data_IF_132851475485
#
_entry.id   IF_132851475485
#
_cell.length_a   1.000
_cell.length_b   1.000
_cell.length_c   1.000
_cell.angle_alpha   90.00
_cell.angle_beta   90.00
_cell.angle_gamma   90.00
#
_symmetry.space_group_name_H-M   'P 1'
#
loop_
_entity.id
_entity.type
_entity.pdbx_description
1 polymer ?
#
# COMPACT_ATOMS: atom_id res chain seq x y z
N UNK A 1 8.65 -4.00 23.72
CA UNK A 1 9.78 -4.85 24.09
C UNK A 1 9.89 -5.35 22.50
N UNK A 2 11.46 -5.50 22.06
CA UNK A 2 11.34 -5.86 21.07
C UNK A 2 11.29 -6.99 20.40
N UNK A 3 10.96 -7.58 19.43
CA UNK A 3 10.26 -8.86 19.02
C UNK A 3 11.41 -9.98 18.57
N UNK A 4 11.74 -10.97 19.10
CA UNK A 4 12.69 -11.76 18.52
C UNK A 4 13.14 -11.71 16.85
N UNK A 5 12.12 -11.99 16.41
CA UNK A 5 11.83 -11.84 14.65
C UNK A 5 12.14 -10.96 13.86
N UNK A 6 12.53 -9.87 14.10
CA UNK A 6 12.97 -8.74 13.92
C UNK A 6 14.08 -7.80 14.63
N UNK A 7 14.50 -8.56 15.06
CA UNK A 7 16.05 -8.34 15.66
C UNK A 7 17.27 -7.96 14.84
N UNK A 8 16.86 -8.74 13.65
CA UNK A 8 18.20 -8.81 12.85
C UNK A 8 17.78 -7.71 11.46
N UNK A 9 16.30 -7.25 11.57
CA UNK A 9 16.23 -6.18 10.38
C UNK A 9 16.28 -4.60 10.83
N UNK A 10 16.78 -3.84 10.10
CA UNK A 10 17.09 -2.73 10.18
C UNK A 10 15.64 -1.67 9.88
N UNK A 11 15.58 -0.52 10.50
CA UNK A 11 14.18 0.39 10.45
C UNK A 11 14.14 0.47 8.81
N UNK A 12 14.71 0.65 8.24
CA UNK A 12 14.60 0.84 6.85
C UNK A 12 13.99 -0.40 6.25
N UNK A 13 14.59 -1.96 6.69
CA UNK A 13 13.72 -2.65 5.82
C UNK A 13 12.54 -3.32 6.51
N UNK A 14 12.65 -3.00 7.85
CA UNK A 14 11.11 -3.58 8.52
C UNK A 14 9.99 -2.43 7.83
N UNK A 15 10.37 -1.18 7.53
CA UNK A 15 8.85 -0.20 6.75
C UNK A 15 8.82 -0.19 5.74
N UNK A 16 9.86 -0.87 4.65
CA UNK A 16 9.41 -1.92 3.15
C UNK A 16 8.83 -2.87 3.59
N UNK A 17 8.85 -4.02 4.62
CA UNK A 17 8.18 -4.96 4.66
C UNK A 17 6.87 -4.36 5.25
N UNK A 18 6.61 -3.40 6.57
CA UNK A 18 5.41 -3.24 6.61
C UNK A 18 4.73 -2.31 5.46
N UNK A 19 5.10 -1.76 4.52
CA UNK A 19 4.81 -1.11 3.05
C UNK A 19 4.18 -2.03 2.34
N UNK A 20 5.05 -3.16 1.98
CA UNK A 20 4.00 -3.90 1.20
C UNK A 20 3.16 -5.05 1.55
N UNK A 21 3.34 -5.45 3.06
CA UNK A 21 2.06 -5.54 3.80
C UNK A 21 1.01 -4.96 3.71
N UNK A 22 1.12 -3.69 3.99
CA UNK A 22 -0.19 -2.78 3.43
C UNK A 22 -1.15 -3.04 2.30
N UNK A 23 -0.19 -3.14 1.39
CA UNK A 23 -0.51 -3.90 -0.02
C UNK A 23 -1.35 -5.26 -0.29
N UNK A 24 -0.86 -6.36 0.41
CA UNK A 24 -1.23 -7.65 0.88
C UNK A 24 -2.33 -7.91 1.67
N UNK A 25 -2.65 -6.80 3.17
CA UNK A 25 -3.44 -6.75 3.81
C UNK A 25 -5.06 -6.10 3.64
N UNK A 26 -5.11 -5.47 2.43
CA UNK A 26 -5.76 -4.95 1.21
C UNK A 26 -6.62 -6.19 0.69
N UNK A 27 -5.90 -6.95 0.17
CA UNK A 27 -6.25 -8.26 -0.28
C UNK A 27 -6.79 -9.20 0.19
N UNK A 28 -5.84 -9.66 1.34
CA UNK A 28 -6.01 -10.90 2.20
C UNK A 28 -6.16 -10.08 3.49
N UNK A 29 -6.71 -9.78 3.98
CA UNK A 29 -6.79 -8.88 5.50
C UNK A 29 -6.18 -9.93 6.87
N UNK A 30 -6.69 -11.24 6.41
CA UNK A 30 -6.50 -12.38 7.41
C UNK A 30 -5.37 -12.83 7.62
N UNK A 31 -4.65 -12.60 6.83
CA UNK A 31 -3.32 -13.45 6.63
C UNK A 31 -2.45 -12.53 6.93
N UNK A 32 -2.18 -11.36 6.36
CA UNK A 32 -1.49 -10.53 6.84
C UNK A 32 -1.40 -9.04 7.66
N UNK A 33 -2.71 -8.98 8.06
CA UNK A 33 -2.81 -7.91 8.89
C UNK A 33 -2.08 -8.02 10.26
N UNK A 34 -2.38 -9.14 11.20
CA UNK A 34 -1.64 -9.82 12.40
C UNK A 34 0.04 -9.09 12.25
N UNK A 35 0.97 -9.95 10.83
CA UNK A 35 2.01 -9.75 10.91
C UNK A 35 2.55 -7.71 10.49
N UNK A 36 1.24 -7.60 9.82
CA UNK A 36 1.45 -5.91 9.33
C UNK A 36 1.62 -4.83 10.68
N UNK A 37 0.45 -5.21 11.79
CA UNK A 37 0.55 -4.93 12.98
C UNK A 37 1.56 -5.18 13.88
N UNK A 38 2.47 -6.51 13.71
CA UNK A 38 3.63 -6.77 14.82
C UNK A 38 4.75 -5.99 14.14
N UNK A 39 4.84 -5.35 12.73
CA UNK A 39 5.78 -4.75 12.25
C UNK A 39 5.83 -2.97 12.22
N UNK A 40 4.40 -2.70 12.27
CA UNK A 40 4.26 -1.84 13.02
C UNK A 40 4.64 -0.99 13.97
N UNK A 41 4.49 -2.05 15.07
CA UNK A 41 4.61 -1.54 16.77
C UNK A 41 5.82 -1.74 16.98
N UNK A 42 6.64 -2.66 16.31
CA UNK A 42 8.16 -3.02 16.53
C UNK A 42 9.18 -1.71 15.85
N UNK A 43 8.53 -0.92 14.89
CA UNK A 43 8.77 0.29 14.40
C UNK A 43 8.38 1.63 15.48
N UNK A 44 7.51 1.11 16.00
CA UNK A 44 6.75 2.53 16.99
C UNK A 44 7.35 2.14 18.19
N UNK A 45 8.03 1.11 18.61
CA UNK A 45 9.00 0.93 19.52
C UNK A 45 10.31 1.48 19.58
N UNK A 46 10.75 1.12 18.48
CA UNK A 46 12.53 1.89 17.82
C UNK A 46 11.91 3.46 18.03
N UNK A 47 11.40 3.56 17.32
CA UNK A 47 11.30 5.69 16.67
C UNK A 47 10.75 5.90 17.58
N UNK A 48 9.07 5.63 18.45
CA UNK A 48 8.62 6.45 19.06
C UNK A 48 7.91 7.28 18.16
N UNK A 49 7.90 8.90 18.79
CA UNK A 49 7.37 9.91 18.16
C UNK A 49 7.72 10.36 16.91
N UNK A 50 8.83 9.52 16.18
CA UNK A 50 9.80 10.05 15.25
C UNK A 50 9.39 9.35 14.03
N UNK A 51 8.15 8.49 14.34
CA UNK A 51 8.01 7.41 13.32
C UNK A 51 7.07 7.86 12.15
N UNK A 52 6.26 8.96 12.01
CA UNK A 52 5.20 8.83 11.24
C UNK A 52 5.89 9.89 10.52
N UNK A 53 6.52 11.43 10.47
CA UNK A 53 7.50 12.09 9.60
C UNK A 53 8.68 10.78 8.77
N UNK A 54 8.84 9.95 9.83
CA UNK A 54 10.12 9.22 9.00
C UNK A 54 9.93 8.57 7.69
N UNK A 55 8.27 8.25 7.98
CA UNK A 55 7.51 7.30 6.79
C UNK A 55 6.94 7.78 6.40
N UNK A 56 6.75 8.87 6.81
CA UNK A 56 5.98 10.09 5.28
C UNK A 56 7.76 10.49 4.20
N UNK A 57 8.34 10.91 5.31
CA UNK A 57 9.62 11.00 3.75
C UNK A 57 9.84 10.04 3.01
N UNK A 58 10.20 8.96 3.96
CA UNK A 58 10.66 7.89 3.34
C UNK A 58 9.75 7.32 1.77
N UNK A 59 8.22 7.14 2.58
CA UNK A 59 7.53 7.01 1.10
C UNK A 59 6.87 7.78 0.40
N UNK A 60 7.53 9.53 0.71
CA UNK A 60 7.12 10.25 -0.48
C UNK A 60 7.29 10.17 -1.94
N UNK A 61 8.28 9.44 -2.56
CA UNK A 61 8.64 9.03 -3.21
C UNK A 61 8.28 7.99 -4.20
N UNK A 62 7.38 6.97 -3.48
CA UNK A 62 6.69 5.59 -3.65
C UNK A 62 5.29 6.06 -3.77
N UNK A 63 4.24 7.16 -2.83
CA UNK A 63 3.12 7.67 -3.01
C UNK A 63 2.86 8.56 -4.42
N UNK A 64 3.68 8.67 -4.92
CA UNK A 64 3.81 9.32 -6.59
C UNK A 64 3.73 8.17 -7.51
N UNK A 65 4.51 7.13 -7.08
CA UNK A 65 4.81 5.87 -8.23
C UNK A 65 3.23 5.33 -8.26
N UNK A 66 2.70 5.43 -6.96
CA UNK A 66 2.05 4.21 -6.56
C UNK A 66 0.68 4.86 -7.27
N UNK A 67 0.26 6.39 -6.90
CA UNK A 67 -0.78 7.02 -7.61
C UNK A 67 -0.41 7.24 -8.80
N UNK A 68 0.54 6.79 -9.62
CA UNK A 68 0.57 7.18 -10.72
C UNK A 68 0.23 5.63 -11.78
N UNK A 69 0.41 4.14 -11.12
CA UNK A 69 -0.06 2.78 -11.52
C UNK A 69 -1.31 2.49 -11.19
N UNK A 70 -1.79 3.04 -10.17
CA UNK A 70 -3.62 2.94 -9.63
C UNK A 70 -4.46 3.50 -10.80
N UNK A 71 -3.53 4.76 -11.29
CA UNK A 71 -4.32 5.49 -12.11
C UNK A 71 -4.32 4.97 -13.83
N UNK A 72 -3.02 4.34 -13.73
CA UNK A 72 -2.85 3.84 -15.37
C UNK A 72 -3.83 1.84 -15.07
N UNK A 73 -3.79 1.77 -14.21
CA UNK A 73 -4.47 0.43 -14.24
C UNK A 73 -6.12 0.94 -14.07
N UNK A 74 -6.57 1.93 -13.24
CA UNK A 74 -7.43 2.27 -13.81
C UNK A 74 -8.14 2.80 -15.11
N UNK A 75 -7.44 3.37 -15.74
CA UNK A 75 -7.69 3.70 -16.94
C UNK A 75 -7.93 2.42 -17.77
N UNK A 76 -7.28 1.56 -17.99
CA UNK A 76 -7.03 -0.03 -18.63
C UNK A 76 -8.34 -0.66 -18.37
N UNK A 77 -8.93 -0.84 -17.17
CA UNK A 77 -9.88 -1.58 -16.76
C UNK A 77 -11.39 -0.54 -17.24
N UNK A 78 -11.31 0.49 -17.70
CA UNK A 78 -12.61 0.55 -18.51
C UNK A 78 -12.55 0.98 -20.07
N UNK A 79 -13.51 -0.43 -20.50
CA UNK A 79 -13.84 -0.31 -21.86
C UNK A 79 -15.10 0.11 -22.03
N UNK A 80 -16.24 0.53 -20.79
CA UNK A 80 -17.39 0.59 -21.18
C UNK A 80 -17.78 2.30 -21.78
N UNK A 81 -17.10 3.41 -21.84
CA UNK A 81 -17.03 4.39 -22.39
C UNK A 81 -17.07 4.95 -24.10
N UNK A 82 -17.68 3.79 -24.85
CA UNK A 82 -17.52 3.56 -25.90
C UNK A 82 -18.77 3.30 -25.97
N UNK A 83 -20.32 3.56 -25.85
CA UNK A 83 -21.17 3.40 -26.80
C UNK A 83 -21.47 4.20 -27.63
N UNK A 84 -21.38 4.43 -29.39
CA UNK A 84 -21.67 4.98 -29.79
C UNK A 84 -22.82 5.37 -30.07
N UNK A 85 -23.58 6.36 -29.08
CA UNK A 85 -25.50 6.85 -29.60
C UNK A 85 -25.49 6.63 -30.82
N UNK A 86 -26.82 5.98 -31.74
CA UNK A 86 -27.32 6.39 -32.80
C UNK A 86 -27.74 5.04 -33.59
N UNK A 87 -28.76 3.97 -33.30
CA UNK A 87 -29.62 4.11 -34.43
C UNK A 87 -31.41 3.81 -34.48
N UNK A 88 -31.78 4.71 -34.48
CA UNK A 88 -33.77 4.76 -34.64
C UNK A 88 -33.95 3.67 -35.12
N UNK A 89 -34.85 2.46 -34.66
CA UNK A 89 -35.00 1.51 -35.57
C UNK A 89 -36.49 1.67 -35.94
N UNK A 90 -37.07 1.74 -37.15
CA UNK A 90 -38.00 2.21 -37.95
C UNK A 90 -38.84 0.85 -37.57
N UNK A 91 -39.97 0.33 -37.30
CA UNK A 91 -40.72 -0.85 -37.82
C UNK A 91 -42.27 -0.39 -37.36
#
# INVERSE_FOLDING_TARGET
MTDIRFQSFEDGELADIWYALGGAAVRHPEHFTPLMDAVATELLDRRGQGLNPWLEERFRTFRFADSREDAHANRQISPEVQRPDTEVVRG
#
